data_IF_264748027905
#
_entry.id   IF_264748027905
#
_cell.length_a   1.000
_cell.length_b   1.000
_cell.length_c   1.000
_cell.angle_alpha   90.00
_cell.angle_beta   90.00
_cell.angle_gamma   90.00
#
_symmetry.space_group_name_H-M   'P 1'
#
loop_
_entity.id
_entity.type
_entity.pdbx_description
1 polymer ?
#
# COMPACT_ATOMS: atom_id res chain seq x y z
N UNK A 1 -67.24 -55.61 68.59
CA UNK A 1 -65.58 -55.19 68.43
C UNK A 1 -65.17 -55.92 67.61
N UNK A 2 -64.98 -55.34 66.17
CA UNK A 2 -64.26 -55.81 65.19
C UNK A 2 -62.76 -55.63 65.15
N UNK A 3 -62.02 -56.34 65.14
CA UNK A 3 -60.64 -56.13 64.27
C UNK A 3 -60.27 -56.97 63.07
N UNK A 4 -60.02 -56.24 62.23
CA UNK A 4 -59.94 -56.53 60.51
C UNK A 4 -58.56 -57.14 60.99
N UNK A 5 -58.48 -57.98 59.43
CA UNK A 5 -57.09 -59.09 59.47
C UNK A 5 -56.90 -58.04 58.18
N UNK A 6 -55.46 -57.53 57.97
CA UNK A 6 -54.14 -56.97 56.96
C UNK A 6 -53.76 -58.52 56.63
N UNK A 7 -54.33 -58.66 55.28
CA UNK A 7 -53.40 -59.59 54.08
C UNK A 7 -52.44 -58.65 53.45
N UNK A 8 -51.05 -59.22 53.55
CA UNK A 8 -50.19 -58.58 52.96
C UNK A 8 -50.36 -58.18 51.26
N UNK A 9 -49.30 -57.18 51.02
CA UNK A 9 -49.00 -56.41 49.89
C UNK A 9 -47.74 -56.97 49.42
N UNK A 10 -48.23 -57.74 48.36
CA UNK A 10 -46.74 -58.19 47.16
C UNK A 10 -46.34 -56.67 46.54
N UNK A 11 -44.78 -56.65 46.04
CA UNK A 11 -44.90 -54.95 45.38
C UNK A 11 -44.67 -55.69 44.14
N UNK A 12 -45.55 -55.17 43.10
CA UNK A 12 -45.57 -55.29 41.52
C UNK A 12 -44.06 -55.26 41.15
N UNK A 13 -43.81 -56.24 40.84
CA UNK A 13 -42.42 -56.21 39.68
C UNK A 13 -43.04 -56.12 37.68
N UNK A 14 -43.07 -55.24 37.73
CA UNK A 14 -43.37 -54.48 36.31
C UNK A 14 -42.23 -55.02 35.51
N UNK A 15 -42.26 -55.17 34.04
CA UNK A 15 -41.31 -55.57 33.27
C UNK A 15 -40.43 -54.03 33.06
N UNK A 16 -39.02 -54.37 33.10
CA UNK A 16 -38.27 -53.13 32.72
C UNK A 16 -38.51 -53.18 31.03
N UNK A 17 -39.06 -51.80 31.04
CA UNK A 17 -39.33 -50.89 29.63
C UNK A 17 -37.91 -50.53 28.95
N UNK A 18 -37.54 -50.94 27.95
CA UNK A 18 -36.31 -51.07 27.07
C UNK A 18 -36.82 -49.42 26.89
N UNK A 19 -35.34 -48.56 27.45
CA UNK A 19 -34.92 -47.13 27.24
C UNK A 19 -35.31 -46.57 25.85
N UNK A 20 -36.01 -45.94 24.98
CA UNK A 20 -36.40 -45.78 23.75
C UNK A 20 -35.05 -45.26 23.36
N UNK A 21 -34.58 -45.67 21.78
CA UNK A 21 -33.55 -45.77 20.71
C UNK A 21 -33.67 -44.23 20.16
N UNK A 22 -34.85 -42.92 20.52
CA UNK A 22 -34.96 -42.00 20.30
C UNK A 22 -33.54 -41.16 20.39
N UNK A 23 -32.77 -41.44 22.03
CA UNK A 23 -31.75 -40.85 22.22
C UNK A 23 -30.89 -41.34 21.30
N UNK A 24 -30.65 -41.88 20.74
CA UNK A 24 -29.60 -42.41 20.05
C UNK A 24 -29.70 -41.89 18.85
N UNK A 25 -30.67 -41.68 18.35
CA UNK A 25 -31.18 -41.01 16.51
C UNK A 25 -31.20 -39.41 16.93
N UNK A 26 -31.48 -39.19 18.02
CA UNK A 26 -31.39 -37.36 18.22
C UNK A 26 -29.73 -37.46 18.11
N UNK A 27 -29.30 -37.97 18.76
CA UNK A 27 -27.29 -37.15 19.17
C UNK A 27 -27.06 -37.18 17.66
N UNK A 28 -27.14 -38.52 16.88
CA UNK A 28 -27.09 -38.97 15.74
C UNK A 28 -27.60 -37.78 14.53
N UNK A 29 -28.33 -37.11 14.90
CA UNK A 29 -29.42 -36.38 13.95
C UNK A 29 -28.12 -34.92 14.55
N UNK A 30 -28.38 -34.64 15.67
CA UNK A 30 -27.31 -33.52 16.10
C UNK A 30 -26.03 -33.42 15.62
N UNK A 31 -25.45 -34.46 15.81
CA UNK A 31 -23.61 -34.41 15.26
C UNK A 31 -23.83 -34.28 13.96
N UNK A 32 -24.48 -34.94 13.00
CA UNK A 32 -24.70 -34.88 11.25
C UNK A 32 -24.45 -33.43 11.36
N UNK A 33 -26.00 -33.05 11.92
CA UNK A 33 -26.23 -31.16 11.90
C UNK A 33 -24.73 -30.39 11.89
N UNK A 34 -24.22 -30.66 13.27
CA UNK A 34 -23.25 -29.85 13.31
C UNK A 34 -21.49 -29.97 12.83
N UNK A 35 -21.84 -31.46 12.09
CA UNK A 35 -20.75 -31.36 11.40
C UNK A 35 -21.02 -30.93 9.88
N UNK A 36 -21.94 -30.71 9.66
CA UNK A 36 -23.08 -29.90 8.17
C UNK A 36 -22.24 -28.35 8.29
N UNK A 37 -22.97 -28.03 9.70
CA UNK A 37 -22.42 -26.61 9.54
C UNK A 37 -20.81 -25.87 9.84
N UNK A 38 -20.35 -27.03 10.27
CA UNK A 38 -18.69 -27.20 10.60
C UNK A 38 -18.32 -27.03 9.07
N UNK A 39 -18.94 -27.96 8.17
CA UNK A 39 -18.67 -27.94 6.97
C UNK A 39 -19.00 -26.78 6.13
N UNK A 40 -19.61 -26.62 6.24
CA UNK A 40 -20.62 -25.04 5.80
C UNK A 40 -19.79 -23.92 6.03
N UNK A 41 -19.36 -23.85 6.77
CA UNK A 41 -19.02 -22.88 8.04
C UNK A 41 -17.26 -22.46 7.24
N UNK A 42 -16.64 -23.69 7.37
CA UNK A 42 -15.39 -24.15 6.54
C UNK A 42 -15.31 -23.72 5.03
N UNK A 43 -16.58 -24.07 4.08
CA UNK A 43 -16.70 -23.81 3.25
C UNK A 43 -16.85 -22.04 2.84
N UNK A 44 -17.35 -22.03 2.86
CA UNK A 44 -17.59 -20.11 3.31
C UNK A 44 -16.64 -19.08 3.72
N UNK A 45 -16.00 -19.73 4.87
CA UNK A 45 -14.26 -19.15 5.31
C UNK A 45 -13.69 -18.85 4.34
N UNK A 46 -13.45 -20.47 3.22
CA UNK A 46 -12.45 -20.67 2.46
C UNK A 46 -12.78 -19.99 0.93
N UNK A 47 -13.83 -19.95 0.49
CA UNK A 47 -14.28 -19.63 -0.50
C UNK A 47 -15.50 -18.68 -1.05
N UNK A 48 -15.75 -18.13 0.25
CA UNK A 48 -16.69 -16.57 -0.11
C UNK A 48 -15.46 -15.50 -0.37
N UNK A 49 -15.67 -14.69 -1.38
CA UNK A 49 -15.19 -13.22 -0.94
C UNK A 49 -14.97 -12.77 -0.39
N UNK A 50 -13.75 -12.21 0.45
CA UNK A 50 -14.02 -10.96 1.72
C UNK A 50 -15.16 -10.19 1.13
N UNK A 51 -16.34 -9.99 1.89
CA UNK A 51 -17.16 -9.21 1.99
C UNK A 51 -17.07 -7.61 2.67
N UNK A 52 -15.90 -7.69 3.19
CA UNK A 52 -15.92 -6.55 4.32
C UNK A 52 -14.13 -5.93 4.03
N UNK A 53 -13.61 -4.68 4.48
CA UNK A 53 -12.26 -4.68 4.04
C UNK A 53 -11.33 -5.01 5.33
N UNK A 54 -11.96 -5.39 6.03
CA UNK A 54 -11.19 -6.21 7.43
C UNK A 54 -10.18 -7.57 6.83
N UNK A 55 -11.13 -8.42 5.64
CA UNK A 55 -10.89 -9.95 5.50
C UNK A 55 -9.94 -9.77 4.40
N UNK A 56 -9.56 -8.93 3.33
CA UNK A 56 -8.33 -8.57 2.64
C UNK A 56 -6.80 -8.71 2.94
N UNK A 57 -5.95 -9.50 2.53
CA UNK A 57 -4.77 -9.50 3.44
C UNK A 57 -3.83 -8.71 2.97
N UNK A 58 -2.84 -8.56 3.00
CA UNK A 58 -1.55 -7.58 2.55
C UNK A 58 -1.41 -8.29 1.13
N UNK A 59 -1.47 -9.30 0.87
CA UNK A 59 -1.08 -9.83 -0.06
C UNK A 59 -2.23 -9.50 -1.29
N UNK A 60 -3.49 -9.78 -1.06
CA UNK A 60 -4.30 -9.77 -2.17
C UNK A 60 -4.79 -7.79 -2.11
N UNK A 61 -4.26 -7.30 -1.01
CA UNK A 61 -4.28 -5.84 -1.44
C UNK A 61 -2.98 -5.12 -2.19
N UNK A 62 -2.04 -5.67 -2.34
CA UNK A 62 -0.41 -5.18 -3.00
C UNK A 62 -0.45 -4.72 -4.24
N UNK A 63 -1.05 -6.00 -5.41
CA UNK A 63 -1.52 -5.24 -6.61
C UNK A 63 -2.50 -4.64 -6.58
N UNK A 64 -3.52 -3.84 -6.09
CA UNK A 64 -3.88 -2.79 -6.06
C UNK A 64 -3.17 -1.86 -5.77
N UNK A 65 -2.41 -1.77 -4.59
CA UNK A 65 -1.51 -0.64 -4.49
C UNK A 65 -0.32 -0.32 -5.53
N UNK A 66 0.06 -1.43 -6.49
CA UNK A 66 0.82 -1.77 -7.31
C UNK A 66 0.52 -0.69 -8.42
N UNK A 67 -0.70 -1.29 -8.69
CA UNK A 67 -1.66 -0.50 -10.19
C UNK A 67 -1.65 0.85 -9.40
N UNK A 68 -2.30 1.42 -8.61
CA UNK A 68 -2.86 2.92 -8.37
C UNK A 68 -1.08 3.60 -8.47
N UNK A 69 -0.21 3.02 -7.80
CA UNK A 69 1.26 3.75 -7.91
C UNK A 69 1.36 4.02 -9.77
N UNK A 70 1.07 2.65 -10.57
CA UNK A 70 1.36 3.37 -11.95
C UNK A 70 0.49 3.85 -12.19
N UNK A 71 -1.08 4.19 -11.93
CA UNK A 71 -1.64 5.20 -12.21
C UNK A 71 -1.38 6.56 -12.23
N UNK A 72 -0.91 7.08 -10.94
CA UNK A 72 -0.29 7.91 -10.16
C UNK A 72 0.81 8.50 -10.90
N UNK A 73 2.04 7.81 -11.78
CA UNK A 73 3.21 8.12 -12.36
C UNK A 73 2.53 8.26 -13.91
N UNK A 74 1.80 7.75 -14.41
CA UNK A 74 0.93 7.90 -15.50
C UNK A 74 0.48 9.26 -15.78
N UNK A 75 -0.62 9.56 -14.70
CA UNK A 75 -0.99 10.67 -14.85
C UNK A 75 -0.06 12.02 -13.94
N UNK A 76 0.75 11.93 -13.85
CA UNK A 76 2.26 12.45 -13.29
C UNK A 76 2.31 13.37 -14.99
N UNK A 77 2.70 12.00 -16.25
CA UNK A 77 3.47 12.71 -17.15
C UNK A 77 4.83 13.12 -16.78
N UNK A 78 4.25 14.50 -17.12
CA UNK A 78 6.16 15.54 -17.54
C UNK A 78 6.03 15.68 -16.18
N UNK A 79 5.90 15.43 -15.16
CA UNK A 79 5.94 16.38 -14.12
C UNK A 79 7.48 15.85 -13.39
N UNK A 80 7.77 16.53 -12.54
CA UNK A 80 9.05 15.81 -11.64
C UNK A 80 8.45 14.77 -10.93
N UNK A 81 9.21 13.61 -10.90
CA UNK A 81 8.79 12.64 -10.37
C UNK A 81 9.96 11.96 -9.75
N UNK A 82 9.62 11.12 -8.82
CA UNK A 82 10.49 10.21 -7.50
C UNK A 82 9.32 9.30 -6.88
N UNK A 83 9.40 7.81 -7.13
CA UNK A 83 8.95 6.83 -6.59
C UNK A 83 9.91 6.38 -4.93
N UNK A 84 8.95 6.27 -4.24
CA UNK A 84 9.60 6.50 -2.61
C UNK A 84 9.47 4.77 -2.66
N UNK A 85 10.24 3.70 -1.77
CA UNK A 85 10.34 2.45 -1.14
C UNK A 85 9.25 2.23 -0.53
N UNK A 86 9.08 1.16 -0.47
CA UNK A 86 7.59 0.24 -0.10
C UNK A 86 7.81 0.27 1.20
N UNK A 87 6.51 0.33 2.17
CA UNK A 87 6.85 0.60 3.31
C UNK A 87 5.42 -0.12 3.85
N UNK A 88 5.90 -1.26 5.11
CA UNK A 88 5.07 -2.21 5.45
C UNK A 88 4.94 -1.90 7.22
N UNK A 89 3.82 -1.34 7.92
CA UNK A 89 4.16 -0.42 9.03
C UNK A 89 2.90 -1.95 9.14
N UNK A 90 3.51 -2.61 10.60
CA UNK A 90 3.03 -3.21 11.36
C UNK A 90 2.48 -3.10 12.83
N UNK A 91 1.28 -3.55 13.34
CA UNK A 91 1.22 -3.00 14.74
C UNK A 91 -0.23 -2.47 14.66
N UNK A 92 -0.34 -2.02 13.74
CA UNK A 92 -1.93 -1.58 13.68
C UNK A 92 -3.34 -2.55 14.05
N UNK A 93 -4.05 -2.10 14.83
CA UNK A 93 -5.10 -2.69 15.72
C UNK A 93 -6.52 -2.79 14.09
N UNK A 94 -6.51 -4.46 14.27
CA UNK A 94 -7.95 -4.43 13.91
C UNK A 94 -8.51 -4.66 14.43
N UNK A 95 -8.36 -5.76 15.56
CA UNK A 95 -9.38 -5.91 16.52
C UNK A 95 -9.05 -5.47 17.51
N UNK A 96 -9.33 -5.45 18.96
CA UNK A 96 -8.78 -5.66 20.41
C UNK A 96 -7.80 -7.28 20.63
N UNK A 97 -7.67 -7.98 19.57
CA UNK A 97 -7.43 -9.69 19.75
C UNK A 97 -6.39 -9.54 18.27
N UNK A 98 -6.75 -8.32 17.49
CA UNK A 98 -5.33 -9.13 16.14
C UNK A 98 -5.09 -7.70 15.50
N UNK A 99 -3.93 -7.78 15.30
CA UNK A 99 -2.72 -6.81 14.76
C UNK A 99 -3.19 -7.39 13.44
N UNK A 100 -2.55 -6.09 12.46
CA UNK A 100 -2.53 -5.89 11.10
C UNK A 100 -1.56 -5.34 10.75
N UNK A 101 -1.18 -4.59 9.60
CA UNK A 101 -0.05 -3.96 8.66
C UNK A 101 -0.93 -2.88 7.85
N UNK A 102 -0.19 -2.08 7.40
CA UNK A 102 -0.29 -1.05 6.81
C UNK A 102 0.36 -1.19 5.88
N UNK A 103 0.11 -1.17 4.23
CA UNK A 103 1.11 -1.31 3.06
C UNK A 103 0.96 0.00 2.65
N UNK A 104 1.86 1.03 2.34
CA UNK A 104 2.11 2.05 1.42
C UNK A 104 3.00 2.33 0.31
N UNK A 105 2.41 3.39 -0.47
CA UNK A 105 3.48 3.77 -1.32
C UNK A 105 3.09 5.21 -1.92
N UNK A 106 4.48 5.69 -2.17
CA UNK A 106 4.38 6.91 -2.33
C UNK A 106 5.35 7.57 -3.80
N UNK A 107 4.57 8.44 -4.32
CA UNK A 107 5.46 9.49 -5.32
C UNK A 107 5.41 10.27 -4.93
N UNK A 108 6.34 11.24 -5.07
CA UNK A 108 6.82 12.44 -4.95
C UNK A 108 7.07 13.33 -6.23
N UNK A 109 5.77 14.11 -6.03
CA UNK A 109 5.41 15.46 -7.59
C UNK A 109 6.34 16.74 -7.10
N UNK A 110 6.58 17.05 -8.32
CA UNK A 110 7.16 18.68 -7.86
C UNK A 110 6.29 19.72 -9.03
N UNK A 111 5.89 21.05 -8.95
CA UNK A 111 5.49 21.63 -9.25
C UNK A 111 6.14 22.77 -10.00
N UNK A 112 6.01 23.88 -11.32
CA UNK A 112 6.57 25.04 -11.32
C UNK A 112 6.09 25.85 -10.08
N UNK A 113 6.69 27.07 -9.56
CA UNK A 113 6.29 27.99 -9.35
C UNK A 113 4.48 28.79 -9.59
N UNK A 114 4.07 28.59 -8.85
CA UNK A 114 2.46 29.77 -8.65
C UNK A 114 1.57 28.13 -9.42
N UNK A 115 2.28 26.67 -9.83
CA UNK A 115 1.80 25.67 -10.51
C UNK A 115 1.30 25.04 -9.31
N UNK A 116 1.09 24.96 -8.46
CA UNK A 116 0.61 23.62 -7.58
C UNK A 116 -0.38 23.39 -7.41
N UNK A 117 -1.51 24.42 -7.55
CA UNK A 117 -3.07 23.67 -7.54
C UNK A 117 -3.24 23.63 -9.08
N UNK A 118 -2.02 23.88 -10.19
CA UNK A 118 -2.19 22.86 -11.84
C UNK A 118 -2.18 22.21 -11.67
N UNK A 119 -0.81 21.83 -11.07
CA UNK A 119 -0.26 20.54 -11.08
C UNK A 119 -1.27 19.12 -10.22
N UNK A 120 -1.97 19.71 -9.19
CA UNK A 120 -2.63 18.72 -8.37
C UNK A 120 -4.18 18.34 -9.11
N UNK A 121 -4.51 19.80 -9.56
CA UNK A 121 -5.62 19.42 -10.32
C UNK A 121 -5.95 18.51 -11.78
N UNK A 122 -4.51 18.90 -12.32
CA UNK A 122 -4.26 18.08 -13.91
C UNK A 122 -3.74 16.91 -12.98
N UNK A 123 -3.22 16.19 -12.30
CA UNK A 123 -3.33 14.88 -11.85
C UNK A 123 -4.54 14.51 -11.80
N UNK A 124 -5.29 14.75 -10.85
CA UNK A 124 -7.18 14.47 -10.37
C UNK A 124 -7.65 14.41 -11.76
N UNK A 125 -7.46 15.30 -12.64
CA UNK A 125 -8.19 14.60 -14.06
C UNK A 125 -7.52 13.76 -14.93
N UNK A 126 -6.54 13.30 -14.74
CA UNK A 126 -5.90 12.35 -15.57
C UNK A 126 -5.91 10.56 -14.95
N UNK A 127 -6.59 10.94 -13.49
CA UNK A 127 -6.49 9.51 -12.70
C UNK A 127 -7.91 9.04 -13.41
N UNK A 128 -8.26 7.47 -12.87
CA UNK A 128 -9.28 6.93 -13.81
C UNK A 128 -10.76 7.50 -12.64
N UNK A 129 -11.45 7.58 -13.77
CA UNK A 129 -12.79 8.44 -13.11
C UNK A 129 -13.46 8.13 -11.66
N UNK A 130 -13.36 6.41 -12.12
CA UNK A 130 -14.04 5.99 -10.75
C UNK A 130 -13.54 6.09 -9.67
N UNK A 131 -12.34 6.33 -9.80
CA UNK A 131 -11.57 6.86 -8.10
C UNK A 131 -12.63 8.30 -7.41
N UNK A 132 -13.06 9.34 -8.19
CA UNK A 132 -13.55 10.77 -7.87
C UNK A 132 -12.44 11.27 -7.32
N UNK A 133 -11.10 11.38 -8.01
CA UNK A 133 -10.12 12.40 -7.40
C UNK A 133 -10.61 13.74 -7.41
N UNK A 134 -9.94 14.71 -6.32
CA UNK A 134 -10.22 16.18 -6.37
C UNK A 134 -9.16 16.24 -5.50
N UNK A 135 -8.72 17.83 -5.89
CA UNK A 135 -8.26 18.37 -4.68
C UNK A 135 -9.05 19.67 -3.90
N UNK A 136 -8.88 19.88 -2.55
CA UNK A 136 -9.34 20.80 -2.02
C UNK A 136 -8.52 21.47 -0.94
N UNK A 137 -8.47 22.62 -0.99
CA UNK A 137 -7.93 23.71 -0.40
C UNK A 137 -7.79 23.43 1.62
N UNK A 138 -6.97 23.34 2.57
CA UNK A 138 -7.04 22.77 4.01
C UNK A 138 -6.09 23.82 4.49
N UNK A 139 -6.42 23.81 6.04
CA UNK A 139 -5.92 24.56 6.55
C UNK A 139 -3.96 24.59 6.74
N UNK A 140 -3.64 22.97 6.41
CA UNK A 140 -2.57 22.85 6.06
C UNK A 140 -1.90 22.38 4.61
N UNK A 141 -2.50 23.29 3.48
CA UNK A 141 -2.12 23.53 2.60
C UNK A 141 -3.46 22.81 1.26
N UNK A 142 -2.81 22.57 -0.58
CA UNK A 142 -3.92 21.95 -0.80
C UNK A 142 -3.75 20.43 -0.63
N UNK A 143 -4.47 19.60 -0.86
CA UNK A 143 -4.59 18.36 -0.42
C UNK A 143 -5.59 17.71 -1.68
N UNK A 144 -4.80 16.62 -2.42
CA UNK A 144 -5.47 15.72 -3.22
C UNK A 144 -5.97 14.53 -2.77
N UNK A 145 -7.22 14.11 -2.86
CA UNK A 145 -7.49 12.69 -2.58
C UNK A 145 -8.17 11.96 -3.23
N UNK A 146 -8.38 10.63 -3.64
CA UNK A 146 -8.60 9.70 -4.44
C UNK A 146 -9.29 8.38 -3.93
N UNK A 147 -10.38 7.41 -4.37
CA UNK A 147 -10.34 5.99 -3.71
C UNK A 147 -9.96 5.06 -4.94
N UNK A 148 -9.09 4.32 -5.25
CA UNK A 148 -8.41 3.40 -6.01
C UNK A 148 -9.28 2.11 -6.08
N UNK A 149 -10.14 2.49 -5.56
CA UNK A 149 -11.09 0.93 -5.38
C UNK A 149 -10.84 -0.17 -4.27
N UNK A 150 -11.31 -0.99 -4.37
CA UNK A 150 -11.09 -1.93 -2.82
C UNK A 150 -10.43 -1.29 -1.05
N UNK A 151 -11.07 -0.19 -0.76
CA UNK A 151 -10.37 0.85 0.19
C UNK A 151 -8.81 0.74 0.10
N UNK A 152 -8.36 1.51 -1.26
CA UNK A 152 -6.85 1.52 -1.26
C UNK A 152 -7.05 3.10 -1.10
N UNK A 153 -6.22 4.24 -0.58
CA UNK A 153 -6.51 5.36 -0.80
C UNK A 153 -5.43 6.13 -1.19
N UNK A 154 -5.96 6.96 -2.16
CA UNK A 154 -4.64 7.97 -2.60
C UNK A 154 -4.80 9.27 -1.89
N UNK A 155 -4.07 9.72 -0.94
CA UNK A 155 -3.74 11.09 -0.38
C UNK A 155 -2.36 11.72 -0.90
N UNK A 156 -2.81 13.24 -1.56
CA UNK A 156 -1.61 14.22 -1.75
C UNK A 156 -1.75 15.13 -0.81
N UNK A 157 -0.20 15.15 -0.06
CA UNK A 157 -0.19 16.55 0.76
C UNK A 157 1.44 17.25 0.17
N UNK A 158 1.46 18.32 0.70
CA UNK A 158 2.27 19.27 0.76
C UNK A 158 3.84 18.31 1.72
N UNK A 159 5.23 18.61 0.75
CA UNK A 159 6.00 17.82 1.30
C UNK A 159 7.45 18.29 1.10
N UNK A 160 7.03 20.09 1.16
CA UNK A 160 8.14 20.94 0.84
C UNK A 160 7.60 21.93 -0.03
N UNK A 161 8.25 23.16 -0.06
CA UNK A 161 8.04 24.24 -1.30
C UNK A 161 7.51 23.75 -2.68
N UNK A 162 6.22 23.90 -2.85
CA UNK A 162 6.25 23.07 -4.40
C UNK A 162 6.18 21.63 -4.59
N UNK A 163 6.45 21.05 -3.71
CA UNK A 163 6.46 19.50 -3.45
C UNK A 163 5.34 18.89 -2.70
N UNK A 164 4.89 17.28 -3.90
CA UNK A 164 3.91 16.79 -2.97
C UNK A 164 4.12 15.56 -2.83
N UNK A 165 3.76 15.09 -1.74
CA UNK A 165 3.83 13.50 -1.61
C UNK A 165 2.37 12.60 -1.98
N UNK A 166 2.61 12.35 -2.88
CA UNK A 166 1.01 11.39 -2.98
C UNK A 166 1.31 10.22 -2.59
N UNK A 167 0.38 9.86 -1.76
CA UNK A 167 0.56 8.03 -1.03
C UNK A 167 -0.86 7.49 -0.90
N UNK A 168 -0.48 6.42 -1.95
CA UNK A 168 -1.48 5.36 -1.64
C UNK A 168 -1.05 4.08 -0.35
N UNK A 169 -2.54 4.48 0.38
CA UNK A 169 -2.46 3.12 1.33
C UNK A 169 -3.47 2.09 1.37
N UNK A 170 -3.43 0.57 2.17
CA UNK A 170 -4.42 0.14 1.87
C UNK A 170 -5.12 0.46 3.36
N UNK A 171 -5.01 1.07 4.14
CA UNK A 171 -5.04 1.24 5.39
C UNK A 171 -4.83 -0.20 6.37
N UNK A 172 -4.71 -0.52 7.29
CA UNK A 172 -5.01 -1.72 8.88
C UNK A 172 -5.74 -3.12 7.81
N UNK A 173 -4.69 -4.08 7.49
CA UNK A 173 -5.53 -4.98 6.74
C UNK A 173 -4.50 -6.38 7.59
N UNK A 174 -5.12 -7.55 7.65
CA UNK A 174 -4.40 -8.45 7.85
C UNK A 174 -3.51 -8.89 7.38
N UNK A 175 -2.45 -9.12 7.87
CA UNK A 175 -1.17 -9.59 7.38
C UNK A 175 -1.12 -11.09 6.17
N UNK A 176 -1.51 -11.87 6.80
CA UNK A 176 -1.40 -12.92 5.70
C UNK A 176 -0.28 -13.49 5.13
N UNK A 177 -0.06 -14.03 4.00
CA UNK A 177 1.73 -14.19 3.44
C UNK A 177 2.36 -13.00 3.31
N UNK A 178 2.33 -12.06 3.89
CA UNK A 178 2.55 -10.73 3.10
C UNK A 178 2.53 -10.03 2.40
N UNK A 179 2.87 -8.95 2.08
CA UNK A 179 3.68 -8.08 0.91
C UNK A 179 4.58 -8.84 0.42
N UNK A 180 4.94 -9.03 -0.82
CA UNK A 180 5.62 -8.51 -1.48
C UNK A 180 5.51 -8.12 -2.83
N UNK A 181 6.47 -7.03 -3.11
CA UNK A 181 6.63 -6.50 -4.39
C UNK A 181 7.10 -7.79 -5.60
N UNK A 182 6.45 -7.85 -6.64
CA UNK A 182 6.80 -8.70 -7.88
C UNK A 182 7.89 -8.40 -8.47
N UNK A 183 9.32 -8.61 -7.96
CA UNK A 183 10.51 -8.39 -8.53
C UNK A 183 10.38 -8.50 -10.01
N UNK A 184 10.58 -6.83 -10.67
CA UNK A 184 10.82 -7.15 -11.87
C UNK A 184 12.32 -6.84 -12.14
N UNK A 185 12.80 -8.00 -12.87
CA UNK A 185 14.41 -8.42 -13.28
C UNK A 185 14.85 -6.98 -14.10
N UNK A 186 14.29 -6.10 -13.97
CA UNK A 186 14.50 -5.22 -15.08
C UNK A 186 15.91 -4.63 -14.77
N UNK A 187 16.89 -4.60 -15.95
CA UNK A 187 17.92 -4.63 -16.50
C UNK A 187 18.30 -3.05 -15.96
N UNK A 188 19.50 -2.41 -15.27
CA UNK A 188 19.46 -0.96 -15.02
C UNK A 188 19.51 -0.40 -16.28
N UNK A 189 18.52 1.13 -16.15
CA UNK A 189 18.07 1.68 -17.32
C UNK A 189 18.55 3.03 -17.13
N UNK A 190 18.73 4.35 -17.71
CA UNK A 190 19.13 5.28 -17.99
C UNK A 190 19.23 6.32 -16.74
N UNK A 191 18.24 5.48 -15.62
CA UNK A 191 18.40 6.56 -14.37
C UNK A 191 19.49 6.19 -13.83
N UNK A 192 20.01 5.02 -14.04
CA UNK A 192 21.17 4.64 -12.89
C UNK A 192 22.65 5.37 -13.29
N UNK A 193 23.25 5.83 -14.77
CA UNK A 193 23.74 6.18 -15.54
C UNK A 193 23.70 8.31 -15.38
N UNK A 194 22.20 8.38 -15.10
CA UNK A 194 21.64 9.61 -14.42
C UNK A 194 22.65 9.96 -12.71
N UNK A 195 21.86 9.10 -11.96
CA UNK A 195 22.73 9.17 -10.53
C UNK A 195 23.70 9.02 -10.54
N UNK A 196 25.05 8.20 -11.19
CA UNK A 196 26.05 8.30 -11.02
C UNK A 196 26.70 9.51 -11.91
N UNK A 197 26.23 9.75 -12.98
CA UNK A 197 27.23 11.07 -13.27
C UNK A 197 26.38 12.27 -12.23
N UNK A 198 25.51 12.44 -11.69
CA UNK A 198 25.19 13.76 -10.46
C UNK A 198 26.52 13.26 -9.45
N UNK A 199 26.08 12.01 -9.01
CA UNK A 199 27.20 11.89 -8.24
C UNK A 199 28.91 12.01 -7.93
N UNK A 200 29.07 11.35 -9.15
CA UNK A 200 30.56 12.01 -9.75
C UNK A 200 30.83 13.50 -9.71
N UNK A 201 29.65 13.85 -10.22
CA UNK A 201 29.90 15.74 -10.09
C UNK A 201 30.22 16.21 -8.75
N UNK A 202 29.37 15.66 -8.03
CA UNK A 202 29.24 16.38 -6.57
C UNK A 202 30.50 15.05 -5.46
N UNK A 203 31.34 15.07 -6.09
CA UNK A 203 32.35 14.12 -6.05
C UNK A 203 32.15 12.93 -4.90
N UNK A 204 30.54 12.56 -5.04
CA UNK A 204 30.49 11.31 -3.94
C UNK A 204 30.60 10.05 -5.22
N UNK A 205 31.50 9.26 -3.97
CA UNK A 205 31.60 7.82 -4.93
C UNK A 205 30.20 7.28 -5.08
N UNK A 206 30.09 6.65 -6.34
CA UNK A 206 29.15 5.47 -6.72
C UNK A 206 28.59 4.27 -5.83
N UNK A 207 27.96 4.38 -5.24
CA UNK A 207 27.33 3.22 -4.46
C UNK A 207 27.34 1.95 -5.68
N UNK A 208 27.77 0.88 -4.86
CA UNK A 208 28.00 -0.74 -5.41
C UNK A 208 26.78 -0.93 -5.52
N UNK A 209 25.26 -1.04 -5.31
CA UNK A 209 23.82 -1.00 -4.98
C UNK A 209 22.84 0.01 -5.06
N UNK A 210 22.90 0.64 -5.48
CA UNK A 210 21.66 1.90 -5.16
C UNK A 210 20.36 1.69 -5.41
N UNK A 211 19.67 1.53 -4.20
CA UNK A 211 18.07 1.44 -4.23
C UNK A 211 17.35 1.79 -5.28
N UNK A 212 16.82 0.63 -6.33
CA UNK A 212 15.87 0.82 -6.81
C UNK A 212 14.48 0.08 -7.20
N UNK A 213 13.50 1.18 -7.15
CA UNK A 213 12.15 1.45 -7.03
C UNK A 213 10.91 1.40 -7.85
N UNK A 214 10.20 0.78 -8.52
CA UNK A 214 9.55 0.62 -9.99
C UNK A 214 8.17 0.57 -9.49
N UNK A 215 7.52 1.12 -10.78
CA UNK A 215 6.23 0.88 -10.98
C UNK A 215 5.69 0.42 -12.46
N UNK A 216 4.46 -0.06 -12.51
CA UNK A 216 4.12 -1.33 -14.20
C UNK A 216 3.38 0.51 -14.36
N UNK A 217 3.56 0.57 -15.25
CA UNK A 217 2.42 1.91 -15.77
C UNK A 217 1.33 0.95 -16.44
N UNK A 218 0.25 1.97 -16.54
CA UNK A 218 -1.15 1.24 -16.98
C UNK A 218 -0.92 1.03 -18.71
N UNK A 219 -0.35 1.64 -19.80
CA UNK A 219 -0.04 1.51 -21.03
C UNK A 219 0.83 0.41 -21.15
N UNK A 220 1.13 -0.21 -19.89
CA UNK A 220 2.39 -0.91 -20.81
C UNK A 220 3.76 -0.32 -20.50
N UNK A 221 4.61 -1.00 -19.28
CA UNK A 221 6.33 -0.07 -19.25
C UNK A 221 6.11 0.21 -17.94
N UNK A 222 7.33 0.63 -17.62
CA UNK A 222 7.73 0.59 -16.30
C UNK A 222 8.80 1.51 -16.05
N UNK A 223 8.11 2.90 -14.84
CA UNK A 223 9.19 3.33 -14.34
C UNK A 223 9.67 3.02 -13.34
N UNK A 224 10.70 4.02 -12.82
CA UNK A 224 11.88 3.46 -12.24
C UNK A 224 12.61 4.75 -11.75
N UNK A 225 13.21 4.85 -10.17
CA UNK A 225 13.39 5.76 -9.54
C UNK A 225 15.07 5.03 -8.91
N UNK A 226 16.46 5.03 -9.30
CA UNK A 226 17.47 4.87 -8.75
C UNK A 226 17.57 5.72 -7.12
N UNK A 227 17.56 5.76 -6.20
CA UNK A 227 18.46 6.58 -5.09
C UNK A 227 19.29 6.06 -4.48
N UNK A 228 20.16 7.36 -3.83
CA UNK A 228 21.11 6.84 -3.22
C UNK A 228 21.17 7.95 -1.82
N UNK A 229 21.19 6.86 -0.68
CA UNK A 229 21.22 7.94 0.22
C UNK A 229 23.03 8.10 1.44
N UNK A 230 23.66 8.00 0.26
CA UNK A 230 24.89 8.16 0.92
C UNK A 230 25.17 9.78 1.77
N UNK A 231 25.66 9.62 2.66
CA UNK A 231 25.60 11.36 3.13
C UNK A 231 26.17 12.46 2.04
N UNK A 232 25.58 13.28 1.84
CA UNK A 232 25.87 14.16 0.96
C UNK A 232 26.52 15.59 1.47
N UNK A 233 26.30 15.63 2.77
CA UNK A 233 27.27 16.28 3.77
C UNK A 233 26.34 17.77 3.31
N UNK A 234 26.97 18.31 4.66
CA UNK A 234 26.32 19.16 5.30
C UNK A 234 25.71 20.75 4.60
N UNK A 235 25.98 20.58 2.83
CA UNK A 235 25.61 21.22 1.87
C UNK A 235 25.86 20.98 0.51
N UNK A 236 24.90 19.54 0.60
CA UNK A 236 24.91 19.31 -1.20
C UNK A 236 24.39 20.73 -1.89
N UNK A 237 25.80 21.07 -2.50
CA UNK A 237 26.29 22.00 -3.50
C UNK A 237 25.05 21.71 -4.55
N UNK A 238 24.34 22.94 -4.90
CA UNK A 238 23.81 22.81 -6.31
C UNK A 238 24.60 23.40 -7.42
N UNK A 239 25.67 24.46 -7.09
CA UNK A 239 26.29 24.73 -8.07
C UNK A 239 27.66 23.46 -9.16
N UNK A 240 27.69 22.37 -8.07
CA UNK A 240 27.89 21.35 -9.29
C UNK A 240 27.18 20.75 -9.92
N UNK A 241 26.08 20.86 -9.93
CA UNK A 241 25.46 20.17 -10.95
C UNK A 241 24.81 21.08 -12.10
N UNK A 242 24.55 22.32 -11.79
CA UNK A 242 24.34 23.37 -12.90
C UNK A 242 24.79 22.68 -14.07
N UNK A 243 25.83 22.58 -14.52
CA UNK A 243 26.27 22.14 -15.76
C UNK A 243 25.46 21.02 -16.59
N UNK A 244 25.08 19.86 -15.22
CA UNK A 244 24.43 18.89 -16.16
C UNK A 244 22.72 19.12 -16.68
N UNK A 245 22.35 20.15 -15.99
CA UNK A 245 21.06 20.73 -16.39
C UNK A 245 20.84 21.29 -18.18
N UNK A 246 20.94 20.69 -18.89
CA UNK A 246 20.83 20.97 -20.11
C UNK A 246 19.19 21.32 -20.50
N UNK A 247 19.41 22.88 -20.01
CA UNK A 247 18.03 23.37 -19.96
C UNK A 247 17.81 24.29 -18.68
N UNK A 248 18.29 24.08 -18.16
CA UNK A 248 18.40 24.45 -16.81
C UNK A 248 17.71 23.81 -15.24
N UNK A 249 17.41 24.30 -14.46
CA UNK A 249 16.34 23.61 -13.47
C UNK A 249 14.92 23.55 -14.33
N UNK A 250 14.56 22.63 -13.32
CA UNK A 250 12.50 22.33 -13.66
C UNK A 250 12.87 22.40 -12.22
N UNK A 251 12.94 22.38 -10.90
CA UNK A 251 12.93 22.69 -9.43
C UNK A 251 13.98 23.37 -9.10
N UNK A 252 14.08 24.43 -8.74
CA UNK A 252 15.15 24.79 -7.70
C UNK A 252 14.51 25.46 -6.20
N UNK A 253 14.66 25.38 -5.28
CA UNK A 253 14.28 25.72 -4.09
C UNK A 253 15.22 25.62 -2.97
N UNK A 254 14.91 26.00 -1.68
CA UNK A 254 15.92 25.86 -0.31
C UNK A 254 16.30 24.59 -0.36
N UNK A 255 15.29 23.49 -0.86
CA UNK A 255 15.88 22.11 0.28
C UNK A 255 15.62 20.88 -1.39
N UNK A 256 15.13 21.77 -2.55
CA UNK A 256 15.36 20.62 -3.41
C UNK A 256 15.87 21.35 -5.35
N UNK A 257 16.44 20.63 -5.55
CA UNK A 257 17.00 20.66 -7.07
C UNK A 257 17.17 20.02 -7.61
N UNK A 258 16.37 20.05 -8.91
CA UNK A 258 15.94 18.96 -9.94
C UNK A 258 15.80 19.58 -11.49
N UNK A 259 16.46 18.74 -12.24
CA UNK A 259 16.67 18.88 -13.61
C UNK A 259 16.56 17.50 -14.37
N UNK A 260 16.59 18.09 -15.55
CA UNK A 260 16.42 16.46 -16.92
C UNK A 260 17.43 16.68 -17.51
N UNK A 261 17.84 15.25 -17.76
CA UNK A 261 18.27 14.52 -19.01
C UNK A 261 17.50 14.53 -20.06
N UNK A 262 18.25 13.30 -21.27
CA UNK A 262 17.42 13.18 -22.16
C UNK A 262 15.83 12.15 -21.77
N UNK A 263 16.58 11.42 -20.60
CA UNK A 263 15.77 10.04 -20.20
C UNK A 263 15.37 10.15 -19.19
N UNK A 264 16.27 10.80 -18.11
CA UNK A 264 15.84 10.90 -17.04
C UNK A 264 15.62 12.23 -16.28
N UNK A 265 14.76 12.31 -14.95
CA UNK A 265 14.70 13.35 -14.04
C UNK A 265 15.46 13.22 -12.89
N UNK A 266 16.56 14.24 -12.82
CA UNK A 266 17.26 13.79 -11.34
C UNK A 266 17.00 14.85 -10.50
N UNK A 267 16.56 14.40 -9.15
CA UNK A 267 16.13 15.08 -7.86
C UNK A 267 17.41 14.90 -6.66
N UNK A 268 17.94 15.93 -6.35
CA UNK A 268 18.61 16.45 -5.13
C UNK A 268 17.31 16.43 -4.11
N UNK A 269 17.44 16.36 -2.83
CA UNK A 269 16.62 16.56 -1.51
C UNK A 269 17.38 16.65 -0.61
N UNK A 270 17.61 18.13 -0.52
CA UNK A 270 18.19 18.39 1.23
C UNK A 270 17.47 18.38 2.04
N UNK A 271 16.26 17.87 2.62
CA UNK A 271 15.02 18.30 3.67
C UNK A 271 16.00 17.69 4.55
N UNK A 272 15.98 18.10 5.72
CA UNK A 272 16.50 17.51 6.90
C UNK A 272 16.86 16.07 7.76
N UNK A 273 15.31 16.08 7.19
CA UNK A 273 14.04 14.32 7.39
C UNK A 273 14.97 13.44 6.89
N UNK A 274 15.30 13.33 4.76
CA UNK A 274 15.40 12.21 4.22
C UNK A 274 16.90 12.92 3.12
N UNK A 275 18.04 13.24 3.22
CA UNK A 275 18.50 14.19 2.38
C UNK A 275 19.17 12.91 1.43
N UNK A 276 19.03 12.91 0.05
CA UNK A 276 19.04 11.76 -0.87
C UNK A 276 19.32 12.28 -2.17
N UNK A 277 19.84 11.70 -3.25
CA UNK A 277 19.80 11.84 -4.78
C UNK A 277 19.18 11.13 -4.93
N UNK A 278 18.03 11.40 -5.88
CA UNK A 278 17.26 10.25 -6.79
C UNK A 278 17.25 10.49 -8.07
N UNK A 279 17.24 9.75 -9.49
CA UNK A 279 16.64 9.64 -10.82
C UNK A 279 15.81 8.70 -11.08
N UNK A 280 14.87 9.52 -11.87
CA UNK A 280 13.95 9.21 -12.04
C UNK A 280 13.74 8.74 -13.96
N UNK A 281 13.33 7.50 -13.85
CA UNK A 281 12.72 7.54 -15.72
C UNK A 281 11.10 7.11 -15.70
N UNK A 282 10.48 8.14 -16.07
CA UNK A 282 8.76 7.46 -16.24
C UNK A 282 8.96 6.67 -17.15
N UNK A 283 7.14 6.44 -17.41
CA UNK A 283 7.01 5.13 -18.18
C UNK A 283 7.52 5.11 -19.39
N UNK A 284 7.61 4.24 -20.15
CA UNK A 284 8.27 3.75 -21.32
C UNK A 284 8.33 2.33 -21.27
#
# INVERSE_FOLDING_TARGET
MSGAVQTGYAPPTGPDAPVPSRRRWLLAATVAWALLLALLAWTSVRDDPPTVREQRTLSEAGPLVDRAVGELVAAAGGAVLELTPTQVERGCRLTPLAEGATLSRSVAVAAAEGGERQLLDGLADRLPEDWRAGVRTTPDGLRLRADAGEFVAVTGRPAGERRFRLTVDTGCRPIGAGYRQADDAATAGAEVAALADALRVLGVPAETEPELVTARCPDGGVARTVRSDTDLGLKAQVAPLAPLATGGPVLETAEAYAYRTDRATVLLDTSADDPHLAATTVCS
#
